data_IF_756533305085
#
_entry.id   IF_756533305085
#
_cell.length_a   1.000
_cell.length_b   1.000
_cell.length_c   1.000
_cell.angle_alpha   90.00
_cell.angle_beta   90.00
_cell.angle_gamma   90.00
#
_symmetry.space_group_name_H-M   'P 1'
#
loop_
_entity.id
_entity.type
_entity.pdbx_description
1 polymer ?
#
# COMPACT_ATOMS: atom_id res chain seq x y z
N UNK A 1 16.31 -0.61 11.29
CA UNK A 1 15.30 -1.07 10.18
C UNK A 1 15.77 0.00 9.54
N UNK A 2 14.93 -0.71 8.31
CA UNK A 2 14.79 0.13 7.22
C UNK A 2 14.07 1.32 7.34
N UNK A 3 14.72 2.50 7.20
CA UNK A 3 14.12 4.07 7.40
C UNK A 3 13.70 3.98 5.52
N UNK A 4 12.30 3.88 5.78
CA UNK A 4 11.79 4.27 4.66
C UNK A 4 11.09 5.91 4.69
N UNK A 5 11.41 6.29 3.53
CA UNK A 5 10.38 7.87 2.96
C UNK A 5 9.07 7.75 3.19
N UNK A 6 8.12 8.71 3.76
CA UNK A 6 6.97 8.61 3.53
C UNK A 6 6.25 8.41 2.52
N UNK A 7 7.00 8.60 1.40
CA UNK A 7 6.42 8.12 0.16
C UNK A 7 6.94 6.50 -0.23
N UNK A 8 8.17 6.47 0.22
CA UNK A 8 8.40 4.93 -0.39
C UNK A 8 7.66 4.19 0.82
N UNK A 9 7.19 4.97 2.00
CA UNK A 9 5.64 3.67 2.57
C UNK A 9 4.29 3.92 1.65
N UNK A 10 3.98 5.08 1.00
CA UNK A 10 3.02 5.21 0.53
C UNK A 10 3.36 4.12 -1.18
N UNK A 11 4.33 4.21 -1.58
CA UNK A 11 4.33 3.48 -2.96
C UNK A 11 4.63 2.31 -2.67
N UNK A 12 4.59 1.14 -1.89
CA UNK A 12 4.88 -0.33 -0.97
C UNK A 12 3.18 -0.32 -0.39
N UNK A 13 3.06 0.43 0.13
CA UNK A 13 1.52 -0.07 0.50
C UNK A 13 0.56 0.08 -0.77
N UNK A 14 0.57 0.61 -1.43
CA UNK A 14 0.22 0.91 -3.07
C UNK A 14 0.09 0.19 -3.74
N UNK A 15 1.32 -0.56 -3.93
CA UNK A 15 1.67 -2.12 -4.70
C UNK A 15 1.74 -3.14 -3.86
N UNK A 16 1.48 -2.95 -2.70
CA UNK A 16 0.77 -4.17 -1.96
C UNK A 16 -0.67 -4.15 -2.10
N UNK A 17 -1.10 -3.05 -1.75
CA UNK A 17 -3.03 -3.11 -2.47
C UNK A 17 -2.83 -3.89 -3.90
N UNK A 18 -2.06 -3.27 -4.67
CA UNK A 18 -2.15 -3.91 -6.11
C UNK A 18 -1.99 -5.03 -6.22
N UNK A 19 -1.30 -5.94 -5.27
CA UNK A 19 -0.44 -7.08 -5.62
C UNK A 19 -2.22 -8.22 -4.89
N UNK A 20 -2.39 -7.71 -3.62
CA UNK A 20 -3.29 -8.55 -2.80
C UNK A 20 -5.28 -8.11 -2.90
N UNK A 21 -5.40 -7.11 -2.86
CA UNK A 21 -6.84 -6.38 -3.36
C UNK A 21 -7.54 -6.98 -2.07
N UNK A 22 -7.29 -7.07 -1.02
CA UNK A 22 -7.43 -7.67 0.25
C UNK A 22 -7.01 -6.82 1.45
N UNK A 23 -7.76 -5.89 2.62
CA UNK A 23 -6.99 -5.09 3.37
C UNK A 23 -6.26 -5.99 4.73
N UNK A 24 -7.10 -7.08 5.13
CA UNK A 24 -6.36 -7.47 5.81
C UNK A 24 -5.14 -8.72 5.43
N UNK A 25 -5.09 -8.92 3.94
CA UNK A 25 -4.12 -9.41 3.35
C UNK A 25 -2.78 -8.41 3.49
N UNK A 26 -2.82 -7.38 2.98
CA UNK A 26 -2.02 -6.39 2.62
C UNK A 26 -1.28 -5.91 4.17
N UNK A 27 -2.31 -5.69 5.57
CA UNK A 27 -2.13 -5.77 6.38
C UNK A 27 -0.81 -6.49 7.10
N UNK A 28 -1.68 -8.30 7.26
CA UNK A 28 -0.73 -9.20 7.39
C UNK A 28 0.73 -8.92 6.38
N UNK A 29 0.52 -8.88 5.47
CA UNK A 29 2.21 -8.72 4.74
C UNK A 29 2.86 -7.79 4.69
N UNK A 30 2.54 -6.56 4.98
CA UNK A 30 3.18 -5.24 5.76
C UNK A 30 3.68 -5.35 6.94
N UNK A 31 3.21 -5.77 7.82
CA UNK A 31 3.20 -5.92 9.69
C UNK A 31 4.71 -6.20 9.54
N UNK A 32 5.55 -7.26 8.73
CA UNK A 32 6.95 -7.61 8.96
C UNK A 32 7.81 -6.45 8.31
N UNK A 33 7.55 -5.23 7.37
CA UNK A 33 8.51 -4.31 7.47
C UNK A 33 7.60 -3.15 8.04
N UNK A 34 6.52 -2.67 7.80
CA UNK A 34 5.92 -1.27 8.81
C UNK A 34 5.23 -1.41 9.63
N UNK A 35 5.16 -0.79 10.78
CA UNK A 35 4.31 -0.71 12.16
C UNK A 35 2.74 -1.38 11.11
N UNK A 36 2.05 -1.71 12.00
CA UNK A 36 0.26 -2.07 11.24
C UNK A 36 -0.33 -1.08 11.42
N UNK A 37 0.15 -0.32 12.44
CA UNK A 37 -0.86 1.50 12.88
C UNK A 37 -0.21 2.37 11.61
N UNK A 38 0.97 1.98 11.19
CA UNK A 38 1.73 3.44 9.93
C UNK A 38 0.64 2.65 8.57
N UNK A 39 0.57 1.57 8.52
CA UNK A 39 -0.34 0.60 7.65
C UNK A 39 -1.43 1.03 7.37
N UNK A 40 -2.42 0.93 8.50
CA UNK A 40 -3.63 1.01 8.39
C UNK A 40 -3.84 2.88 8.14
N UNK A 41 -3.34 3.68 8.72
CA UNK A 41 -3.64 5.25 8.50
C UNK A 41 -3.65 5.34 7.50
N UNK A 42 -1.98 5.05 6.55
CA UNK A 42 -2.08 5.15 5.45
C UNK A 42 -2.79 4.43 3.99
N UNK A 43 -3.48 3.56 4.61
CA UNK A 43 -5.00 3.66 3.83
C UNK A 43 -5.85 4.34 3.65
N UNK A 44 -6.14 4.84 5.66
CA UNK A 44 -7.61 5.19 5.35
C UNK A 44 -7.50 6.68 4.87
N UNK A 45 -5.64 7.12 4.91
CA UNK A 45 -5.29 8.07 4.07
C UNK A 45 -5.53 8.15 2.63
N UNK A 46 -4.84 7.00 2.07
CA UNK A 46 -4.90 7.10 0.48
C UNK A 46 -6.80 6.79 -0.06
N UNK A 47 -7.52 6.08 0.76
CA UNK A 47 -8.74 6.38 0.86
C UNK A 47 -9.79 7.93 0.74
N UNK A 48 -9.11 8.57 1.73
CA UNK A 48 -9.61 9.76 2.17
C UNK A 48 -9.11 10.89 1.20
N UNK A 49 -7.58 10.49 0.42
CA UNK A 49 -7.19 11.29 -0.67
C UNK A 49 -7.84 10.52 -2.23
N UNK A 50 -8.69 9.47 -2.27
CA UNK A 50 -9.23 9.20 -3.63
C UNK A 50 -8.17 8.44 -4.64
N UNK A 51 -7.19 8.03 -3.55
CA UNK A 51 -5.99 7.24 -4.28
C UNK A 51 -6.23 5.66 -4.20
N UNK A 52 -7.15 5.41 -3.64
CA UNK A 52 -7.74 4.24 -2.99
C UNK A 52 -9.14 4.36 -2.67
N UNK A 53 -9.61 3.11 -3.49
CA UNK A 53 -11.32 2.80 -3.14
C UNK A 53 -11.40 1.92 -2.40
N UNK A 54 -12.05 1.24 -1.81
CA UNK A 54 -13.31 0.45 -0.87
C UNK A 54 -14.23 -0.18 -1.64
N UNK A 55 -14.16 -1.19 -2.29
CA UNK A 55 -15.42 -2.11 -3.33
C UNK A 55 -16.29 -2.91 -2.95
N UNK A 56 -15.55 -3.30 -1.48
CA UNK A 56 -16.17 -4.29 -0.58
C UNK A 56 -16.25 -4.37 0.85
N UNK A 57 -16.74 -4.56 1.03
CA UNK A 57 -15.97 -4.73 3.04
C UNK A 57 -14.79 -4.93 3.47
N UNK A 58 -13.65 -5.77 2.66
CA UNK A 58 -12.46 -5.61 3.11
C UNK A 58 -11.62 -5.59 1.41
N UNK A 59 -11.82 -5.43 0.81
CA UNK A 59 -12.23 -5.26 -1.07
C UNK A 59 -11.41 -3.88 -1.15
N UNK A 60 -9.75 -3.60 -1.46
CA UNK A 60 -9.51 -2.45 -1.32
C UNK A 60 -8.91 -2.02 -3.09
N UNK A 61 -8.64 -1.53 -3.99
CA UNK A 61 -8.00 -1.34 -5.01
C UNK A 61 -7.77 0.45 -4.94
N UNK A 62 -6.58 0.10 -5.47
CA UNK A 62 -5.81 1.83 -6.16
C UNK A 62 -7.00 2.45 -7.35
N UNK A 63 -7.57 3.57 -7.28
CA UNK A 63 -8.02 4.02 -7.98
C UNK A 63 -7.11 5.08 -8.65
N UNK A 64 -6.66 4.19 -10.21
CA UNK A 64 -5.89 4.25 -11.36
C UNK A 64 -6.64 5.08 -12.18
N UNK A 65 -8.09 4.92 -11.85
CA UNK A 65 -8.91 5.96 -12.99
C UNK A 65 -9.00 7.91 -12.40
N UNK A 66 -8.57 7.66 -11.32
CA UNK A 66 -8.32 8.87 -10.44
C UNK A 66 -7.04 9.73 -10.17
N UNK A 67 -5.99 8.59 -9.64
CA UNK A 67 -4.67 9.26 -9.89
C UNK A 67 -3.79 7.73 -10.24
N UNK A 68 -3.09 8.03 -11.28
CA UNK A 68 -2.04 7.22 -11.48
C UNK A 68 -0.98 6.28 -10.50
N UNK A 69 -0.88 5.23 -10.45
CA UNK A 69 -0.21 4.43 -9.46
C UNK A 69 1.73 5.06 -9.83
N UNK A 70 2.12 5.87 -8.62
CA UNK A 70 3.92 5.87 -8.81
C UNK A 70 4.22 4.95 -9.54
N UNK A 71 5.44 4.97 -9.98
CA UNK A 71 6.22 4.39 -9.98
C UNK A 71 7.33 3.53 -9.47
N UNK A 72 7.32 2.14 -9.54
CA UNK A 72 8.19 1.42 -8.88
C UNK A 72 9.57 1.69 -8.32
N UNK A 73 10.15 2.26 -7.53
CA UNK A 73 11.63 2.40 -7.05
C UNK A 73 12.28 1.61 -6.57
N UNK A 74 13.75 1.24 -7.97
CA UNK A 74 14.21 -0.55 -8.13
C UNK A 74 14.85 -0.86 -6.32
N UNK A 75 14.89 -0.02 -5.50
CA UNK A 75 15.24 -0.41 -4.46
C UNK A 75 13.88 -1.05 -3.32
N UNK A 76 12.87 -0.58 -4.27
CA UNK A 76 11.68 -1.32 -3.63
C UNK A 76 11.16 -2.63 -4.06
N UNK A 77 11.42 -3.01 -5.44
CA UNK A 77 11.60 -4.04 -5.92
C UNK A 77 11.17 -5.22 -5.12
N UNK A 78 12.62 -5.46 -4.85
CA UNK A 78 12.82 -6.81 -3.97
C UNK A 78 11.66 -6.85 -2.32
N UNK A 79 11.66 -6.03 -2.26
CA UNK A 79 10.88 -5.89 -1.33
C UNK A 79 9.61 -6.20 -1.52
N UNK A 80 8.77 -5.47 -2.56
CA UNK A 80 7.63 -6.10 -2.94
C UNK A 80 7.25 -7.29 -3.60
N UNK A 81 8.38 -7.83 -4.30
CA UNK A 81 8.89 -9.20 -5.03
C UNK A 81 8.64 -10.40 -4.13
N UNK A 82 8.91 -9.78 -2.58
CA UNK A 82 9.24 -11.12 -1.28
C UNK A 82 7.85 -10.85 -0.44
N UNK A 83 6.78 -10.19 -0.58
CA UNK A 83 5.54 -10.04 -0.22
C UNK A 83 4.98 -11.35 -0.75
#
# INVERSE_FOLDING_TARGET
MVDFTADEKIILIQYAIKKYENEEEVLSKLKTILPEKDVQRNIDTLIGTQRVRRIGPEIIQNNESHTELPDLPEKLKPIIDGL
#
